data_IF_775012609541
#
_entry.id   IF_775012609541
#
_cell.length_a   1.000
_cell.length_b   1.000
_cell.length_c   1.000
_cell.angle_alpha   90.00
_cell.angle_beta   90.00
_cell.angle_gamma   90.00
#
_symmetry.space_group_name_H-M   'P 1'
#
loop_
_entity.id
_entity.type
_entity.pdbx_description
1 polymer ?
#
# COMPACT_ATOMS: atom_id res chain seq x y z
N UNK A 1 -10.08 -0.89 -11.76
CA UNK A 1 -10.27 -0.58 -10.16
C UNK A 1 -10.25 0.05 -9.71
N UNK A 2 -11.21 0.95 -9.05
CA UNK A 2 -11.14 2.16 -8.11
C UNK A 2 -10.74 1.53 -6.47
N UNK A 3 -10.30 2.13 -5.57
CA UNK A 3 -10.06 1.83 -4.06
C UNK A 3 -11.23 2.13 -3.70
N UNK A 4 -12.14 1.91 -3.19
CA UNK A 4 -13.33 1.95 -2.16
C UNK A 4 -13.13 1.91 -0.53
N UNK A 5 -12.99 2.94 0.01
CA UNK A 5 -13.39 3.00 1.34
C UNK A 5 -14.33 2.36 2.19
N UNK A 6 -15.42 2.40 1.83
CA UNK A 6 -16.62 2.39 2.48
C UNK A 6 -16.86 0.25 2.24
N UNK A 7 -16.43 -0.31 1.01
CA UNK A 7 -15.89 -1.58 1.09
C UNK A 7 -14.62 -1.91 1.83
N UNK A 8 -14.19 -1.19 2.34
CA UNK A 8 -12.80 -1.50 3.55
C UNK A 8 -13.25 -2.28 4.69
N UNK A 9 -14.06 -0.48 5.23
CA UNK A 9 -14.61 -0.70 5.92
C UNK A 9 -15.40 -2.06 6.46
N UNK A 10 -16.24 -1.76 5.32
CA UNK A 10 -17.05 -3.54 5.39
C UNK A 10 -16.66 -4.57 5.51
N UNK A 11 -15.58 -4.76 4.89
CA UNK A 11 -14.95 -5.95 4.69
C UNK A 11 -13.87 -6.47 6.69
N UNK A 12 -13.12 -4.88 6.77
CA UNK A 12 -12.89 -5.07 8.35
C UNK A 12 -14.36 -5.64 9.62
N UNK A 13 -15.39 -4.62 9.21
CA UNK A 13 -16.50 -5.41 10.07
C UNK A 13 -16.44 -6.88 10.16
N UNK A 14 -16.93 -7.39 8.45
CA UNK A 14 -17.44 -8.53 8.59
C UNK A 14 -16.24 -9.75 8.80
N UNK A 15 -14.99 -9.26 8.91
CA UNK A 15 -13.99 -10.41 9.69
C UNK A 15 -14.00 -10.05 11.24
N UNK A 16 -14.52 -9.44 12.19
CA UNK A 16 -14.52 -8.98 13.59
C UNK A 16 -14.33 -7.72 13.68
N UNK A 17 -13.91 -6.35 12.81
CA UNK A 17 -13.11 -5.48 13.22
C UNK A 17 -11.62 -5.46 13.33
N UNK A 18 -11.02 -4.58 13.80
CA UNK A 18 -9.60 -4.07 14.01
C UNK A 18 -8.84 -5.04 14.49
N UNK A 19 -9.10 -5.25 15.40
CA UNK A 19 -8.63 -6.17 16.85
C UNK A 19 -8.14 -7.44 15.65
N UNK A 20 -9.60 -8.01 15.41
CA UNK A 20 -9.33 -9.36 14.63
C UNK A 20 -8.39 -9.22 13.46
N UNK A 21 -8.53 -8.21 12.60
CA UNK A 21 -7.21 -7.72 11.49
C UNK A 21 -6.21 -8.10 12.12
N UNK A 22 -5.87 -7.34 13.20
CA UNK A 22 -4.33 -6.78 13.94
C UNK A 22 -3.81 -8.45 13.98
N UNK A 23 -4.77 -9.11 14.95
CA UNK A 23 -4.24 -10.63 15.66
C UNK A 23 -4.29 -11.37 15.03
N UNK A 24 -4.96 -11.20 13.39
CA UNK A 24 -4.22 -12.18 12.20
C UNK A 24 -2.74 -11.20 11.78
N UNK A 25 -2.83 -10.22 11.42
CA UNK A 25 -1.49 -9.60 11.19
C UNK A 25 -0.19 -10.13 11.64
N UNK A 26 -0.74 -10.43 13.36
CA UNK A 26 0.36 -10.30 13.89
C UNK A 26 0.25 -12.16 14.14
N UNK A 27 -0.19 -12.99 13.82
CA UNK A 27 -0.02 -14.48 13.94
C UNK A 27 0.57 -14.76 12.59
N UNK A 28 0.63 -14.14 11.40
CA UNK A 28 1.15 -14.06 10.24
C UNK A 28 2.04 -12.90 9.60
N UNK A 29 3.41 -13.12 10.46
CA UNK A 29 4.42 -12.15 10.47
C UNK A 29 4.69 -10.18 10.88
N UNK A 30 3.59 -10.12 11.26
CA UNK A 30 3.81 -9.08 11.52
C UNK A 30 3.77 -7.74 10.57
N UNK A 31 4.74 -6.86 11.44
CA UNK A 31 5.67 -5.54 10.82
C UNK A 31 4.00 -4.49 10.27
N UNK A 32 2.96 -4.79 10.43
CA UNK A 32 1.90 -3.99 10.73
C UNK A 32 0.94 -3.69 11.43
N UNK A 33 -0.04 -2.57 11.76
CA UNK A 33 -0.94 -2.57 12.75
C UNK A 33 -2.00 -1.25 12.14
N UNK A 34 -3.27 -1.77 11.98
CA UNK A 34 -4.39 -0.80 12.13
C UNK A 34 -4.56 -0.15 12.87
N UNK A 35 -4.63 0.87 13.41
CA UNK A 35 -5.74 2.01 14.52
C UNK A 35 -7.17 2.11 14.23
N UNK A 36 -7.71 2.14 13.48
CA UNK A 36 -9.13 2.26 12.83
C UNK A 36 -9.72 1.91 11.47
N UNK A 37 -11.07 1.76 11.52
CA UNK A 37 -11.22 2.09 10.34
C UNK A 37 -11.02 3.62 9.31
N UNK A 38 -11.20 3.74 8.32
CA UNK A 38 -11.28 4.82 7.63
C UNK A 38 -12.22 5.56 7.67
N UNK A 39 -13.67 5.19 7.95
CA UNK A 39 -14.80 6.00 8.55
C UNK A 39 -14.60 6.63 10.07
N UNK A 40 -13.88 6.05 11.08
CA UNK A 40 -12.80 6.73 11.83
C UNK A 40 -11.95 7.77 11.60
N UNK A 41 -10.99 7.57 10.58
CA UNK A 41 -10.10 8.08 10.71
C UNK A 41 -10.53 9.54 10.06
N UNK A 42 -11.66 9.50 9.21
CA UNK A 42 -12.46 10.51 8.80
C UNK A 42 -13.07 11.50 9.82
N UNK A 43 -13.78 10.86 10.22
CA UNK A 43 -14.56 11.47 11.83
C UNK A 43 -13.42 12.11 12.69
N UNK A 44 -11.90 11.94 12.76
CA UNK A 44 -10.80 12.20 13.94
C UNK A 44 -10.59 13.68 12.69
N UNK A 45 -10.27 13.53 11.57
CA UNK A 45 -10.09 14.12 10.83
C UNK A 45 -10.85 16.12 10.71
N UNK A 46 -12.32 15.73 11.56
CA UNK A 46 -12.91 16.91 11.52
C UNK A 46 -12.89 17.55 12.58
N UNK A 47 -11.86 16.80 13.76
CA UNK A 47 -12.32 17.59 15.18
C UNK A 47 -10.86 18.92 14.80
N UNK A 48 -11.63 19.86 16.08
CA UNK A 48 -10.90 21.09 15.78
C UNK A 48 -9.52 20.87 15.66
N UNK A 49 -8.69 20.08 16.55
CA UNK A 49 -7.62 20.04 16.79
C UNK A 49 -6.97 19.80 15.26
N UNK A 50 -7.23 18.90 14.68
CA UNK A 50 -7.01 18.79 13.39
C UNK A 50 -7.31 19.67 12.70
N UNK A 51 -8.34 20.02 12.33
CA UNK A 51 -8.34 20.88 11.48
C UNK A 51 -7.22 22.50 11.27
N UNK A 52 -7.36 22.89 12.67
CA UNK A 52 -6.27 23.91 12.78
C UNK A 52 -4.91 23.66 12.07
N UNK A 53 -4.40 22.37 12.35
CA UNK A 53 -3.09 22.22 11.57
C UNK A 53 -2.89 20.53 11.58
N UNK A 54 -3.48 20.22 10.09
CA UNK A 54 -3.38 18.62 9.73
C UNK A 54 -2.29 18.00 9.81
N UNK A 55 -1.06 19.02 9.57
CA UNK A 55 -0.28 18.37 9.15
C UNK A 55 1.00 17.95 10.50
N UNK A 56 1.01 18.83 11.43
CA UNK A 56 1.23 19.19 12.68
C UNK A 56 0.51 17.99 13.53
N UNK A 57 -0.85 18.21 13.48
CA UNK A 57 -1.58 16.72 14.07
C UNK A 57 -1.16 15.40 13.96
N UNK A 58 -1.09 15.27 12.61
CA UNK A 58 -0.72 13.83 11.91
C UNK A 58 0.89 13.54 12.11
N UNK A 59 1.99 14.30 12.06
CA UNK A 59 3.29 14.27 12.31
C UNK A 59 3.40 14.13 14.04
N UNK A 60 2.51 14.60 14.93
CA UNK A 60 2.91 14.30 16.62
C UNK A 60 1.84 13.32 17.11
N UNK A 61 0.57 13.05 16.34
CA UNK A 61 -0.38 12.08 17.41
C UNK A 61 -1.04 11.20 16.62
N UNK A 62 -0.57 10.08 17.04
CA UNK A 62 -1.07 8.97 16.55
C UNK A 62 -2.62 8.75 16.22
N UNK A 63 -3.35 9.35 17.27
CA UNK A 63 -4.83 9.38 17.16
C UNK A 63 -5.60 9.85 15.49
N UNK A 64 -4.45 10.42 14.71
CA UNK A 64 -4.72 10.58 13.51
C UNK A 64 -4.26 9.42 12.45
N UNK A 65 -3.87 8.81 12.96
CA UNK A 65 -3.31 7.70 11.96
C UNK A 65 -4.61 6.39 11.09
N UNK A 66 -4.46 6.06 10.79
CA UNK A 66 -4.96 5.20 10.19
C UNK A 66 -4.69 3.64 10.52
N UNK A 67 -3.29 3.44 10.38
CA UNK A 67 -2.14 2.45 11.37
C UNK A 67 -0.65 2.82 10.87
N UNK A 68 -0.22 1.90 10.95
CA UNK A 68 1.55 2.22 10.97
C UNK A 68 1.95 0.64 10.34
N UNK A 69 2.84 1.17 9.20
CA UNK A 69 3.66 0.12 9.12
C UNK A 69 5.05 0.28 8.42
N UNK A 70 5.76 -0.41 7.68
CA UNK A 70 7.45 -0.24 7.48
C UNK A 70 7.12 -1.01 5.86
N UNK A 71 8.09 0.23 5.24
CA UNK A 71 7.94 -0.34 3.68
C UNK A 71 8.38 -1.57 3.53
N UNK A 72 9.28 -2.20 4.72
CA UNK A 72 10.31 -3.75 4.43
C UNK A 72 9.06 -4.98 4.85
N UNK A 73 8.12 -4.36 5.92
CA UNK A 73 6.74 -5.31 6.06
C UNK A 73 5.97 -5.48 4.70
N UNK A 74 5.56 -4.24 4.11
CA UNK A 74 4.61 -4.49 2.95
C UNK A 74 5.59 -4.86 1.87
N UNK A 75 6.78 -4.84 1.62
CA UNK A 75 7.26 -5.91 0.56
C UNK A 75 7.20 -7.23 0.95
N UNK A 76 7.66 -7.93 2.32
CA UNK A 76 7.36 -9.30 2.71
C UNK A 76 5.95 -9.87 2.14
N UNK A 77 5.13 -8.97 2.91
CA UNK A 77 3.49 -9.36 2.37
C UNK A 77 3.65 -9.55 1.38
N UNK A 78 4.14 -8.44 0.12
CA UNK A 78 3.82 -8.76 -1.61
C UNK A 78 4.62 -9.57 -1.98
N UNK A 79 5.92 -10.38 -1.63
CA UNK A 79 6.21 -11.39 -1.36
C UNK A 79 5.89 -12.55 -1.38
N UNK A 80 5.15 -13.01 0.05
CA UNK A 80 4.21 -14.03 -0.02
C UNK A 80 3.14 -13.74 -0.83
N UNK A 81 2.54 -12.65 -1.05
CA UNK A 81 1.39 -12.90 -2.27
C UNK A 81 1.69 -13.79 -3.22
N UNK A 82 2.73 -13.09 -4.13
CA UNK A 82 3.69 -13.51 -5.41
C UNK A 82 4.09 -15.04 -5.66
N UNK A 83 4.45 -15.64 -3.91
CA UNK A 83 4.81 -16.81 -3.87
C UNK A 83 3.42 -17.69 -3.79
N UNK A 84 2.44 -17.00 -2.76
CA UNK A 84 1.29 -17.75 -2.93
C UNK A 84 0.92 -18.02 -4.19
N UNK A 85 0.62 -17.02 -5.40
CA UNK A 85 0.33 -17.28 -6.67
C UNK A 85 0.94 -18.57 -7.56
N UNK A 86 2.31 -18.57 -7.55
CA UNK A 86 3.39 -18.87 -8.49
C UNK A 86 3.33 -20.42 -7.64
N UNK A 87 2.87 -20.92 -6.18
CA UNK A 87 2.39 -22.16 -5.69
C UNK A 87 4.01 -22.71 -5.17
N UNK A 88 4.82 -21.46 -4.83
CA UNK A 88 6.07 -21.31 -4.53
C UNK A 88 5.71 -21.04 -2.89
N UNK A 89 5.48 -20.99 -2.17
CA UNK A 89 5.01 -20.79 -0.84
C UNK A 89 6.11 -21.81 0.46
N UNK A 90 7.01 -20.87 0.94
CA UNK A 90 7.39 -21.81 2.02
C UNK A 90 7.05 -21.42 3.74
N UNK A 91 6.18 -22.72 3.29
CA UNK A 91 5.34 -23.10 5.26
C UNK A 91 3.93 -22.69 4.76
N UNK A 92 3.12 -22.02 5.35
CA UNK A 92 1.59 -21.72 5.20
C UNK A 92 1.24 -20.97 4.55
N UNK A 93 0.73 -21.14 3.71
CA UNK A 93 0.86 -19.86 2.56
C UNK A 93 -0.39 -19.23 2.92
N UNK A 94 -0.25 -17.88 2.79
CA UNK A 94 -1.30 -16.48 2.76
C UNK A 94 -2.56 -16.48 2.90
N UNK A 95 -3.22 -17.71 1.92
CA UNK A 95 -4.48 -17.58 1.48
C UNK A 95 -4.39 -19.19 0.62
N UNK A 96 -5.54 -19.20 -0.15
CA UNK A 96 -5.40 -20.40 -0.67
C UNK A 96 -4.94 -19.58 -2.53
N UNK A 97 -4.41 -20.45 -3.66
CA UNK A 97 -3.72 -19.97 -4.45
C UNK A 97 -4.64 -19.32 -5.30
N UNK A 98 -5.96 -19.53 -5.64
CA UNK A 98 -7.35 -18.68 -5.99
C UNK A 98 -7.46 -17.53 -5.32
N UNK A 99 -7.41 -17.44 -4.46
CA UNK A 99 -7.43 -16.27 -3.54
C UNK A 99 -6.32 -15.30 -3.77
N UNK A 100 -5.32 -15.85 -3.71
CA UNK A 100 -4.00 -15.13 -3.90
C UNK A 100 -4.25 -14.42 -5.73
N UNK A 101 -4.46 -15.44 -6.74
CA UNK A 101 -4.39 -15.18 -7.88
C UNK A 101 -5.57 -13.95 -8.28
N UNK A 102 -6.70 -13.53 -7.64
CA UNK A 102 -7.71 -13.13 -7.61
C UNK A 102 -7.32 -11.61 -6.90
N UNK A 103 -6.60 -11.54 -5.70
CA UNK A 103 -5.72 -10.57 -5.03
C UNK A 103 -4.44 -10.22 -6.11
N UNK A 104 -4.14 -10.63 -6.88
CA UNK A 104 -3.00 -9.96 -7.61
C UNK A 104 -3.98 -9.47 -9.15
N UNK A 105 -5.08 -10.06 -9.69
CA UNK A 105 -5.97 -9.70 -10.55
C UNK A 105 -6.43 -8.39 -10.34
N UNK A 106 -6.77 -7.93 -9.03
CA UNK A 106 -6.97 -6.88 -8.40
C UNK A 106 -6.18 -5.62 -8.90
N UNK A 107 -4.97 -6.41 -8.19
CA UNK A 107 -3.44 -4.73 -7.74
C UNK A 107 -3.14 -4.51 -9.25
N UNK A 108 -3.75 -5.93 -10.55
CA UNK A 108 -2.90 -5.03 -11.95
C UNK A 108 -4.06 -4.06 -12.29
N UNK A 109 -5.22 -4.47 -11.95
CA UNK A 109 -6.26 -3.47 -12.33
C UNK A 109 -6.85 -2.20 -11.54
N UNK A 110 -5.85 -1.84 -10.55
CA UNK A 110 -5.65 -0.49 -10.19
C UNK A 110 -5.50 0.59 -11.05
N UNK A 111 -6.19 1.80 -10.77
CA UNK A 111 -6.56 3.01 -11.82
C UNK A 111 -5.97 4.24 -10.59
N UNK A 112 -6.39 4.35 -9.28
CA UNK A 112 -5.64 4.93 -8.52
C UNK A 112 -4.38 4.80 -8.52
N UNK A 113 -3.32 6.23 -8.53
CA UNK A 113 -2.25 6.54 -8.43
C UNK A 113 -1.50 6.23 -9.66
N UNK A 114 -2.21 6.80 -11.44
CA UNK A 114 -1.32 6.16 -12.53
C UNK A 114 -0.02 7.51 -12.37
N UNK A 115 -0.14 8.45 -11.61
CA UNK A 115 1.11 9.45 -11.67
C UNK A 115 1.98 8.67 -10.81
N UNK A 116 2.15 7.51 -10.22
CA UNK A 116 3.19 7.03 -9.23
C UNK A 116 3.70 6.18 -9.67
N UNK A 117 3.71 4.82 -9.03
CA UNK A 117 4.93 3.48 -9.86
C UNK A 117 4.65 3.27 -11.18
N UNK A 118 3.37 3.16 -11.70
CA UNK A 118 2.93 2.50 -13.05
C UNK A 118 3.61 3.94 -14.23
N UNK A 119 3.21 5.17 -13.80
CA UNK A 119 3.75 6.37 -14.44
C UNK A 119 4.31 6.10 -15.49
N UNK A 120 6.05 5.83 -15.24
CA UNK A 120 6.67 5.80 -16.30
C UNK A 120 6.92 4.43 -16.88
N UNK A 121 6.09 3.12 -16.57
CA UNK A 121 6.43 2.16 -16.77
C UNK A 121 5.99 1.55 -18.41
N UNK A 122 6.47 0.79 -18.84
CA UNK A 122 5.91 0.05 -19.97
C UNK A 122 6.01 -1.53 -19.75
N UNK A 123 6.31 -2.12 -18.55
CA UNK A 123 5.80 -3.17 -18.03
C UNK A 123 4.31 -3.25 -17.17
N UNK A 124 3.69 -4.80 -17.11
CA UNK A 124 3.05 -4.49 -16.19
C UNK A 124 3.40 -4.79 -14.63
N UNK A 125 2.53 -3.88 -14.01
CA UNK A 125 2.84 -3.77 -12.36
C UNK A 125 1.25 -4.24 -11.55
N UNK A 126 1.57 -5.04 -10.32
CA UNK A 126 0.41 -5.26 -9.62
C UNK A 126 0.21 -4.37 -8.26
N UNK A 127 -0.43 -3.13 -8.14
CA UNK A 127 0.03 -2.05 -7.27
C UNK A 127 -0.81 -1.72 -6.54
N UNK A 128 -0.93 -0.76 -5.07
CA UNK A 128 -1.90 -0.58 -3.85
C UNK A 128 -1.40 0.96 -3.77
N UNK A 129 -2.37 1.82 -3.73
CA UNK A 129 -1.59 3.22 -3.39
C UNK A 129 -2.24 3.30 -1.98
N UNK A 130 -1.69 4.50 -1.17
CA UNK A 130 -2.60 5.16 -0.36
C UNK A 130 -2.17 6.31 -0.07
N UNK A 131 -3.21 7.22 0.19
CA UNK A 131 -3.01 8.86 0.13
C UNK A 131 -4.01 9.26 1.40
N UNK A 132 -3.18 10.40 1.88
CA UNK A 132 -3.96 11.25 2.59
C UNK A 132 -3.34 12.62 2.09
N UNK A 133 -3.89 13.72 0.60
CA UNK A 133 -3.41 14.70 -0.01
C UNK A 133 -3.75 15.82 0.98
N UNK A 134 -2.96 16.60 1.37
CA UNK A 134 -1.36 16.48 0.35
C UNK A 134 -0.26 16.22 1.45
N UNK A 135 -0.57 15.80 2.45
CA UNK A 135 0.60 15.24 3.29
C UNK A 135 1.50 14.36 2.85
N UNK A 136 0.43 12.68 2.51
CA UNK A 136 1.05 11.67 2.77
C UNK A 136 0.92 11.11 0.86
N UNK A 137 1.78 10.24 0.38
CA UNK A 137 1.32 9.52 -1.24
C UNK A 137 2.48 8.34 -0.83
N UNK A 138 1.89 7.21 -0.67
CA UNK A 138 2.05 6.18 -0.83
C UNK A 138 1.80 5.14 -2.07
N UNK A 139 3.19 4.13 -2.59
CA UNK A 139 2.29 3.09 -3.89
C UNK A 139 3.14 2.17 -3.31
N UNK A 140 2.87 0.92 -3.22
CA UNK A 140 3.26 -0.42 -3.31
C UNK A 140 2.91 -1.40 -4.16
N UNK A 141 3.94 -2.36 -4.60
CA UNK A 141 3.76 -3.21 -5.82
C UNK A 141 4.56 -3.52 -6.09
N UNK A 142 4.18 -4.90 -7.34
CA UNK A 142 5.37 -5.65 -7.60
C UNK A 142 5.41 -5.23 -9.46
N UNK A 143 6.40 -4.89 -9.70
CA UNK A 143 6.39 -4.89 -11.06
C UNK A 143 7.49 -5.78 -11.40
N UNK A 144 6.59 -6.39 -12.63
CA UNK A 144 6.91 -7.85 -13.69
C UNK A 144 7.95 -7.34 -14.77
N UNK A 145 9.33 -7.16 -13.97
CA UNK A 145 10.74 -6.88 -14.93
C UNK A 145 10.55 -8.08 -15.83
N UNK A 146 11.77 -8.48 -16.76
CA UNK A 146 12.16 -9.15 -17.49
C UNK A 146 12.60 -10.27 -16.82
N UNK A 147 13.81 -9.70 -15.63
CA UNK A 147 14.22 -10.60 -14.91
C UNK A 147 13.56 -11.10 -13.94
N UNK A 148 12.01 -10.88 -13.60
CA UNK A 148 11.26 -11.13 -12.85
C UNK A 148 10.28 -10.27 -12.05
N UNK A 149 9.77 -10.70 -10.84
CA UNK A 149 8.99 -9.84 -10.49
C UNK A 149 9.71 -9.04 -8.99
N UNK A 150 9.40 -7.53 -9.01
CA UNK A 150 10.33 -6.74 -8.10
C UNK A 150 9.28 -6.38 -7.44
N UNK A 151 9.51 -6.61 -5.56
CA UNK A 151 8.52 -5.73 -4.88
C UNK A 151 8.92 -4.82 -4.77
N UNK A 152 8.00 -3.64 -4.70
CA UNK A 152 8.66 -1.78 -4.90
C UNK A 152 7.60 -1.59 -3.75
N UNK A 153 8.22 -0.60 -2.77
CA UNK A 153 7.34 0.27 -1.92
C UNK A 153 8.00 1.70 -1.70
N UNK A 154 6.90 2.76 -1.95
CA UNK A 154 7.59 3.43 -1.28
C UNK A 154 6.41 4.88 -0.79
N UNK A 155 7.09 5.13 0.37
CA UNK A 155 6.14 6.15 1.37
C UNK A 155 6.88 7.13 1.72
N UNK A 156 5.98 7.87 1.02
CA UNK A 156 6.18 9.67 1.27
C UNK A 156 5.43 9.99 2.21
N UNK A 157 5.87 10.95 3.19
CA UNK A 157 5.32 11.02 4.39
C UNK A 157 5.52 12.56 4.68
N UNK A 158 4.44 13.20 5.17
CA UNK A 158 5.08 14.93 5.04
C UNK A 158 5.46 15.66 4.74
N UNK A 159 4.58 15.57 3.28
CA UNK A 159 5.35 16.09 2.00
C UNK A 159 5.08 17.34 2.13
N UNK A 160 6.43 18.33 2.08
CA UNK A 160 6.13 20.07 2.15
C UNK A 160 6.07 20.48 1.06
N UNK A 161 6.40 19.84 -0.02
CA UNK A 161 6.69 20.64 -1.43
C UNK A 161 5.49 20.08 -2.53
N UNK A 162 5.51 19.97 -3.51
CA UNK A 162 4.33 20.10 -4.76
C UNK A 162 3.99 18.62 -4.62
N UNK A 163 2.50 17.68 -4.09
CA UNK A 163 2.18 16.52 -4.07
C UNK A 163 2.22 15.83 -5.33
N UNK A 164 1.85 16.72 -6.64
CA UNK A 164 2.26 15.90 -7.83
C UNK A 164 3.89 15.97 -8.24
N UNK A 165 4.82 16.31 -7.60
CA UNK A 165 6.12 16.31 -7.95
C UNK A 165 6.10 15.07 -7.01
N UNK A 166 5.91 15.02 -5.87
CA UNK A 166 6.29 13.55 -4.63
C UNK A 166 5.90 12.25 -5.61
N UNK A 167 4.58 12.71 -6.64
CA UNK A 167 3.65 11.40 -7.18
C UNK A 167 4.95 11.11 -8.39
N UNK A 168 5.09 12.06 -9.73
CA UNK A 168 5.92 12.00 -10.45
C UNK A 168 7.38 11.43 -9.67
N UNK A 169 8.29 11.71 -8.96
CA UNK A 169 9.59 11.44 -8.09
C UNK A 169 9.42 9.61 -7.74
N UNK A 170 7.89 9.10 -7.25
CA UNK A 170 7.80 8.03 -7.64
C UNK A 170 7.60 7.05 -8.24
N UNK A 171 6.98 7.39 -9.44
CA UNK A 171 7.16 7.20 -10.84
C UNK A 171 8.83 6.69 -11.14
N UNK A 172 9.15 7.64 -11.34
CA UNK A 172 10.89 7.53 -11.32
C UNK A 172 11.41 6.69 -11.25
N UNK A 173 11.51 6.70 -9.75
CA UNK A 173 11.56 5.54 -9.01
C UNK A 173 11.45 4.08 -9.67
N UNK A 174 10.07 3.72 -9.62
CA UNK A 174 9.86 2.37 -10.14
C UNK A 174 10.40 2.49 -11.56
N UNK A 175 10.56 3.44 -12.39
CA UNK A 175 11.24 3.29 -14.13
C UNK A 175 12.99 3.12 -13.61
N UNK A 176 12.84 3.59 -12.64
CA UNK A 176 14.40 3.21 -12.57
C UNK A 176 14.69 1.78 -11.94
N UNK A 177 13.90 0.98 -11.02
CA UNK A 177 13.90 -0.13 -10.72
C UNK A 177 13.74 -1.13 -11.86
N UNK A 178 13.04 -0.87 -12.91
CA UNK A 178 13.12 -1.25 -14.24
C UNK A 178 14.45 -1.54 -15.14
N UNK A 179 14.82 -0.32 -15.47
CA UNK A 179 16.20 0.08 -15.87
C UNK A 179 17.16 -0.93 -15.21
N UNK A 180 17.11 -0.93 -14.08
CA UNK A 180 18.21 -1.62 -12.84
C UNK A 180 18.45 -3.12 -13.30
N UNK A 181 17.29 -3.34 -13.29
CA UNK A 181 16.61 -5.20 -12.96
C UNK A 181 16.94 -5.69 -14.49
N UNK A 182 16.40 -4.89 -15.61
CA UNK A 182 16.47 -5.10 -16.47
C UNK A 182 17.68 -4.79 -17.71
N UNK A 183 18.69 -4.56 -16.98
CA UNK A 183 19.95 -4.29 -17.46
C UNK A 183 20.09 -2.79 -18.62
N UNK A 184 19.04 -1.99 -18.49
CA UNK A 184 18.85 -1.04 -19.46
C UNK A 184 19.90 0.17 -18.70
N UNK A 185 21.44 0.18 -19.17
CA UNK A 185 22.24 1.63 -18.79
C UNK A 185 21.84 2.97 -19.28
#
# INVERSE_FOLDING_TARGET
MTSDNTATDLAIAQVGGVDRVNAWIAANGGGMRLFYTIAQVFAKASEPAYAANPREAVATNKAYWLGEVTPRAVGAWLERLQRCHDGTSQGAPLASKGSCDQMLTMMRRQLSGASRLPHYLDVPIAHKTGDWPPLLANDAGIIYTRSGPVMVVVCANNITGSYGEAEDRIGRLGRLVVDYFDGVR
#
